data_IF_956356225589
#
_entry.id   IF_956356225589
#
_cell.length_a   1.000
_cell.length_b   1.000
_cell.length_c   1.000
_cell.angle_alpha   90.00
_cell.angle_beta   90.00
_cell.angle_gamma   90.00
#
_symmetry.space_group_name_H-M   'P 1'
#
loop_
_entity.id
_entity.type
_entity.pdbx_description
1 polymer ?
#
# COMPACT_ATOMS: atom_id res chain seq x y z
N UNK A 1 23.58 -7.92 29.29
CA UNK A 1 23.39 -7.01 30.55
C UNK A 1 24.14 -6.11 30.45
N UNK A 2 24.66 -5.41 29.35
CA UNK A 2 25.74 -4.43 29.17
C UNK A 2 25.17 -2.81 28.63
N UNK A 3 23.46 -2.92 28.43
CA UNK A 3 23.01 -1.57 28.49
C UNK A 3 22.64 -1.11 29.92
N UNK A 4 23.07 0.12 30.26
CA UNK A 4 22.63 0.67 31.76
C UNK A 4 21.35 1.48 31.56
N UNK A 5 20.05 0.52 31.48
CA UNK A 5 18.83 1.19 31.40
C UNK A 5 18.49 1.75 33.13
N UNK A 6 17.70 2.38 33.07
CA UNK A 6 17.52 3.57 34.47
C UNK A 6 16.50 2.71 34.43
N UNK A 7 16.59 2.95 36.17
CA UNK A 7 15.28 2.47 36.70
C UNK A 7 14.01 3.37 36.42
N UNK A 8 13.13 2.34 35.76
CA UNK A 8 11.73 2.79 35.44
C UNK A 8 11.52 2.66 33.76
N UNK A 9 12.72 2.46 33.01
CA UNK A 9 12.44 2.66 31.66
C UNK A 9 12.75 1.03 31.65
N UNK A 10 11.82 1.13 30.77
CA UNK A 10 11.88 -0.31 29.64
C UNK A 10 12.37 -0.10 28.51
N UNK A 11 13.40 -1.25 27.59
CA UNK A 11 13.74 -1.21 26.48
C UNK A 11 13.20 -2.41 25.55
N UNK A 12 12.98 -1.92 24.71
CA UNK A 12 12.46 -3.57 23.45
C UNK A 12 13.28 -3.69 22.39
N UNK A 13 14.15 -4.56 21.95
CA UNK A 13 14.90 -4.30 20.93
C UNK A 13 13.92 -5.03 19.91
N UNK A 14 13.95 -4.19 18.52
CA UNK A 14 12.45 -4.27 17.30
C UNK A 14 13.48 -5.66 16.61
N UNK A 15 12.86 -6.59 15.75
CA UNK A 15 13.41 -7.31 14.78
C UNK A 15 14.08 -6.93 14.41
N UNK A 16 14.19 -5.69 13.50
CA UNK A 16 15.61 -4.75 12.85
C UNK A 16 17.07 -4.47 13.64
N UNK A 17 16.87 -5.14 14.66
CA UNK A 17 18.09 -4.94 15.80
C UNK A 17 18.44 -6.47 15.95
N UNK A 18 17.90 -7.23 15.39
CA UNK A 18 18.66 -9.04 15.03
C UNK A 18 20.00 -8.58 14.61
N UNK A 19 20.00 -8.43 13.38
CA UNK A 19 21.30 -8.67 12.28
C UNK A 19 22.24 -7.16 12.75
N UNK A 20 22.42 -6.38 14.30
CA UNK A 20 22.85 -5.43 15.20
C UNK A 20 23.86 -5.96 15.65
N UNK A 21 25.15 -5.44 15.42
CA UNK A 21 26.10 -5.31 16.53
C UNK A 21 25.72 -4.83 18.04
N UNK A 22 26.53 -5.32 18.67
CA UNK A 22 26.48 -4.79 20.17
C UNK A 22 26.50 -2.67 19.95
N UNK A 23 27.69 -2.93 19.76
CA UNK A 23 28.22 -1.37 19.54
C UNK A 23 26.76 -0.54 18.65
N UNK A 24 26.23 -0.95 17.77
CA UNK A 24 25.15 -0.34 16.90
C UNK A 24 24.37 -0.25 17.73
N UNK A 25 23.95 -1.13 19.07
CA UNK A 25 22.54 -0.91 19.56
C UNK A 25 22.80 0.15 20.65
N UNK A 26 24.42 0.03 21.24
CA UNK A 26 24.31 0.81 22.54
C UNK A 26 24.34 2.46 21.70
N UNK A 27 24.96 2.47 20.47
CA UNK A 27 24.58 4.07 19.83
C UNK A 27 23.09 4.06 19.47
N UNK A 28 22.63 3.71 19.08
CA UNK A 28 21.14 3.88 19.15
C UNK A 28 20.26 4.50 20.56
N UNK A 29 20.45 3.16 21.05
CA UNK A 29 20.12 3.52 22.87
C UNK A 29 20.48 5.05 23.47
N UNK A 30 21.67 5.02 23.46
CA UNK A 30 22.44 6.21 23.56
C UNK A 30 22.08 7.91 22.61
N UNK A 31 21.31 7.65 21.38
CA UNK A 31 20.18 8.36 20.73
C UNK A 31 19.34 8.59 21.48
N UNK A 32 18.82 7.79 21.58
CA UNK A 32 17.35 7.55 22.34
C UNK A 32 17.49 8.07 23.64
N UNK A 33 17.91 7.59 24.59
CA UNK A 33 18.22 8.54 25.72
C UNK A 33 18.53 10.11 25.51
N UNK A 34 19.64 10.72 24.62
CA UNK A 34 19.78 12.08 24.68
C UNK A 34 18.35 12.65 23.94
N UNK A 35 17.50 12.20 23.35
CA UNK A 35 16.52 12.48 22.30
C UNK A 35 15.24 12.60 23.35
N UNK A 36 15.56 11.56 24.84
CA UNK A 36 14.43 11.77 25.78
C UNK A 36 14.88 12.77 27.01
N UNK A 37 16.38 13.06 27.02
CA UNK A 37 16.31 14.14 27.75
C UNK A 37 16.28 15.70 27.09
N UNK A 38 16.15 15.68 25.75
CA UNK A 38 15.93 17.20 25.25
C UNK A 38 14.72 17.23 25.40
N UNK A 39 13.68 16.32 24.83
CA UNK A 39 11.79 16.13 25.15
C UNK A 39 11.97 16.60 26.88
N UNK A 40 12.22 15.92 27.90
CA UNK A 40 12.42 16.51 29.17
C UNK A 40 12.54 17.65 29.68
N UNK A 41 13.47 17.97 29.22
CA UNK A 41 14.04 19.47 29.75
C UNK A 41 13.42 20.37 28.49
N UNK A 42 12.88 20.51 27.59
CA UNK A 42 11.74 21.16 27.08
C UNK A 42 10.67 21.42 27.50
N UNK A 43 10.54 20.30 27.89
CA UNK A 43 9.17 19.89 28.31
C UNK A 43 9.15 21.11 29.87
N UNK A 44 9.95 20.33 30.66
CA UNK A 44 10.10 21.69 31.90
C UNK A 44 9.87 23.00 31.91
N UNK A 45 11.21 23.60 30.63
CA UNK A 45 10.92 25.11 30.41
C UNK A 45 10.07 25.49 29.50
N UNK A 46 8.57 24.89 28.99
CA UNK A 46 7.75 25.18 28.24
C UNK A 46 6.32 25.37 29.40
N UNK A 47 5.25 26.03 28.63
CA UNK A 47 3.98 26.33 28.80
C UNK A 47 3.00 25.99 28.04
N UNK A 48 2.56 25.06 28.28
CA UNK A 48 1.12 24.43 27.91
C UNK A 48 0.25 25.36 27.02
N UNK A 49 -0.20 25.00 25.99
CA UNK A 49 -0.03 23.96 24.99
C UNK A 49 1.10 24.34 24.21
N UNK A 50 2.24 22.95 23.59
CA UNK A 50 3.72 22.95 23.52
C UNK A 50 3.68 22.44 22.76
N UNK A 51 5.10 22.44 21.33
CA UNK A 51 5.30 21.29 21.11
C UNK A 51 6.63 21.08 21.15
N UNK A 52 6.61 19.69 22.07
CA UNK A 52 8.04 19.18 22.73
C UNK A 52 8.59 18.40 21.91
N UNK A 53 7.92 17.47 21.00
CA UNK A 53 8.54 16.54 20.55
C UNK A 53 7.94 17.16 18.99
N UNK A 54 8.45 16.95 17.63
CA UNK A 54 7.94 16.36 16.37
C UNK A 54 8.77 15.33 16.25
N UNK A 55 8.38 14.05 15.32
CA UNK A 55 8.82 12.93 14.83
C UNK A 55 9.42 13.31 13.48
N UNK A 56 10.64 12.43 13.43
CA UNK A 56 11.83 12.78 12.36
C UNK A 56 11.33 12.91 11.29
N UNK A 57 11.73 13.56 10.34
CA UNK A 57 11.84 13.85 8.66
C UNK A 57 11.50 12.67 8.13
N UNK A 58 10.95 12.81 6.62
CA UNK A 58 10.29 11.42 6.31
C UNK A 58 11.93 11.05 6.24
N UNK A 59 12.60 11.24 5.67
CA UNK A 59 14.31 11.26 5.44
C UNK A 59 14.89 10.34 6.46
N UNK A 60 14.90 11.05 8.11
CA UNK A 60 15.31 10.24 9.14
C UNK A 60 14.05 8.84 9.88
N UNK A 61 13.42 9.10 9.70
CA UNK A 61 12.02 7.72 9.35
C UNK A 61 12.74 6.41 8.17
N UNK A 62 13.01 6.89 7.07
CA UNK A 62 12.97 5.99 5.98
C UNK A 62 14.46 5.55 6.22
N UNK A 63 15.30 6.01 6.85
CA UNK A 63 16.83 5.84 7.18
C UNK A 63 16.53 4.65 8.16
N UNK A 64 16.00 5.21 9.80
CA UNK A 64 15.92 4.30 10.62
C UNK A 64 14.91 2.72 10.36
N UNK A 65 14.40 2.68 9.79
CA UNK A 65 13.23 1.80 9.33
C UNK A 65 13.62 0.89 8.42
N UNK A 66 14.22 1.53 6.93
CA UNK A 66 14.25 0.75 5.93
C UNK A 66 15.94 0.19 6.39
N UNK A 67 16.85 0.69 6.37
CA UNK A 67 18.21 0.99 6.19
C UNK A 67 18.74 -0.89 6.66
N UNK A 68 19.36 -0.93 5.63
CA UNK A 68 20.36 -2.45 6.27
C UNK A 68 21.54 -2.54 5.23
N UNK A 69 22.96 -3.32 5.89
CA UNK A 69 23.57 -3.61 5.39
C UNK A 69 24.16 -4.01 4.15
N UNK A 70 22.67 -4.65 3.37
CA UNK A 70 22.91 -5.10 1.69
C UNK A 70 22.35 -3.86 1.14
N UNK A 71 22.18 -2.16 1.57
CA UNK A 71 22.01 -1.39 0.79
C UNK A 71 23.43 -0.62 0.56
N UNK A 72 24.32 -0.54 -0.76
CA UNK A 72 24.83 -0.40 -1.52
C UNK A 72 25.10 1.30 -1.28
N UNK A 73 23.75 1.62 -1.56
CA UNK A 73 23.96 3.09 -1.95
C UNK A 73 22.50 3.96 -1.37
N UNK A 74 23.23 5.17 -0.72
CA UNK A 74 21.13 6.07 -0.77
C UNK A 74 21.45 6.83 -1.19
N UNK A 75 20.62 7.13 -2.32
CA UNK A 75 20.78 8.24 -3.37
C UNK A 75 19.61 9.45 -2.99
N UNK A 76 20.60 11.16 -2.75
CA UNK A 76 19.32 12.00 -2.11
C UNK A 76 19.20 12.82 -3.01
N UNK A 77 18.47 13.68 -3.58
CA UNK A 77 17.87 14.53 -3.94
C UNK A 77 17.81 15.87 -3.41
N UNK A 78 18.22 16.49 -3.82
CA UNK A 78 18.24 18.59 -3.18
C UNK A 78 19.77 18.15 -1.90
N UNK A 79 20.15 19.32 -1.33
CA UNK A 79 21.02 19.42 -0.83
C UNK A 79 20.90 19.40 0.75
N UNK A 80 19.57 20.29 1.27
CA UNK A 80 19.03 20.12 2.37
C UNK A 80 19.01 18.84 2.78
N UNK A 81 18.13 17.92 1.62
CA UNK A 81 17.90 16.47 2.51
C UNK A 81 19.06 15.64 2.39
N UNK A 82 20.26 16.12 1.58
CA UNK A 82 21.34 14.99 1.80
C UNK A 82 21.89 15.33 2.63
N UNK A 83 22.67 16.60 3.54
CA UNK A 83 22.63 16.88 4.23
C UNK A 83 22.32 16.47 6.04
N UNK A 84 20.98 16.64 5.98
CA UNK A 84 19.78 15.91 6.99
C UNK A 84 20.45 14.00 7.20
N UNK A 85 19.97 13.17 5.62
CA UNK A 85 20.36 12.10 5.90
C UNK A 85 21.63 11.93 6.12
N UNK A 86 22.76 12.41 5.77
CA UNK A 86 24.65 12.05 5.91
C UNK A 86 24.60 12.79 7.71
N UNK A 87 24.42 13.52 8.10
CA UNK A 87 24.41 14.14 9.52
C UNK A 87 23.48 13.00 10.26
N UNK A 88 22.33 12.86 10.02
CA UNK A 88 21.47 11.27 11.05
C UNK A 88 22.65 10.33 10.68
N UNK A 89 23.17 9.67 9.56
CA UNK A 89 23.64 8.10 8.89
C UNK A 89 24.95 8.62 9.97
N UNK A 90 25.79 9.41 10.15
CA UNK A 90 26.63 9.86 10.62
C UNK A 90 26.39 9.66 12.32
N UNK A 91 25.18 10.11 13.18
CA UNK A 91 24.98 9.95 14.42
C UNK A 91 24.88 8.64 14.94
N UNK A 92 23.95 8.04 14.15
CA UNK A 92 23.48 6.33 14.61
C UNK A 92 24.75 5.74 13.95
N UNK A 93 24.94 5.67 12.47
CA UNK A 93 26.34 4.35 12.01
C UNK A 93 27.23 5.01 11.12
N UNK A 94 28.54 5.53 12.23
CA UNK A 94 29.63 6.86 11.18
C UNK A 94 29.68 6.18 9.77
N UNK A 95 30.57 4.34 9.86
CA UNK A 95 31.22 3.69 9.29
C UNK A 95 30.08 4.09 7.89
N UNK A 96 28.98 4.31 7.68
CA UNK A 96 28.04 3.90 6.94
C UNK A 96 27.52 5.41 6.50
N UNK A 97 27.98 6.05 6.93
CA UNK A 97 27.70 7.99 6.57
C UNK A 97 28.32 8.38 4.94
N UNK A 98 29.59 7.57 4.13
CA UNK A 98 29.62 7.18 3.29
C UNK A 98 28.92 6.98 2.10
N UNK A 99 27.79 6.06 2.50
CA UNK A 99 26.54 5.04 1.95
C UNK A 99 25.70 6.10 0.91
N UNK A 100 25.88 7.48 1.96
CA UNK A 100 24.39 8.54 1.63
C UNK A 100 25.08 9.47 0.63
N UNK A 101 25.20 9.55 -0.60
CA UNK A 101 25.55 10.11 -1.46
C UNK A 101 24.26 11.32 -2.33
N UNK A 102 25.18 12.35 -2.46
CA UNK A 102 24.38 13.51 -3.35
C UNK A 102 23.96 12.98 -5.34
N UNK A 103 22.82 13.38 -5.16
CA UNK A 103 21.93 13.42 -6.44
C UNK A 103 22.05 14.22 -7.03
N UNK A 104 22.70 14.35 -8.29
CA UNK A 104 23.60 15.47 -8.99
C UNK A 104 23.22 15.30 -10.51
N UNK A 105 22.16 14.46 -11.40
CA UNK A 105 22.15 14.25 -11.94
C UNK A 105 21.00 15.51 -12.75
N UNK A 106 20.64 15.94 -13.89
CA UNK A 106 19.81 17.04 -14.38
C UNK A 106 18.21 16.17 -14.47
N UNK A 107 18.60 14.73 -14.88
CA UNK A 107 17.40 13.81 -15.00
C UNK A 107 16.71 13.73 -13.60
N UNK A 108 15.69 13.36 -13.13
CA UNK A 108 14.92 13.74 -12.00
C UNK A 108 15.45 11.70 -11.43
N UNK A 109 15.39 11.38 -10.14
CA UNK A 109 16.19 10.40 -9.69
C UNK A 109 15.13 9.09 -9.78
N UNK A 110 13.70 9.56 -9.81
CA UNK A 110 12.78 7.82 -10.17
C UNK A 110 12.68 8.15 -11.76
N UNK A 111 13.02 9.23 -12.52
CA UNK A 111 12.87 8.76 -13.78
C UNK A 111 13.93 8.26 -14.22
N UNK A 112 15.05 8.77 -13.93
CA UNK A 112 16.43 8.13 -14.14
C UNK A 112 16.24 6.37 -14.28
N UNK A 113 16.15 6.18 -12.75
CA UNK A 113 15.73 4.87 -12.46
C UNK A 113 14.82 3.92 -12.73
N UNK A 114 13.72 4.80 -13.46
CA UNK A 114 12.27 4.22 -14.33
C UNK A 114 11.45 3.64 -13.01
N UNK A 115 11.67 4.35 -12.02
CA UNK A 115 10.66 4.31 -10.84
C UNK A 115 9.47 5.00 -10.97
N UNK A 116 9.20 5.98 -11.66
CA UNK A 116 8.21 6.94 -11.97
C UNK A 116 6.97 5.76 -13.09
N UNK A 117 7.41 5.51 -13.70
CA UNK A 117 6.38 4.51 -14.34
C UNK A 117 6.03 3.61 -13.52
N UNK A 118 6.56 2.94 -12.76
CA UNK A 118 6.04 1.74 -12.05
C UNK A 118 5.36 2.77 -10.75
N UNK A 119 5.12 3.72 -10.38
CA UNK A 119 4.40 4.74 -9.27
C UNK A 119 3.49 4.99 -9.54
N UNK A 120 3.53 5.40 -11.14
CA UNK A 120 1.76 5.20 -12.08
C UNK A 120 1.09 4.14 -11.94
N UNK A 121 1.85 2.92 -12.31
CA UNK A 121 1.12 1.65 -12.51
C UNK A 121 0.58 1.43 -11.17
N UNK A 122 1.05 2.00 -10.09
CA UNK A 122 0.38 1.45 -8.71
C UNK A 122 -0.56 1.64 -8.33
N UNK A 123 -1.16 2.72 -9.71
CA UNK A 123 -3.05 3.75 -9.75
C UNK A 123 -3.90 2.77 -10.26
N UNK A 124 -3.09 1.69 -11.00
CA UNK A 124 -4.27 0.84 -11.84
C UNK A 124 -4.22 -0.66 -11.36
N UNK A 125 -5.65 -0.83 -11.00
CA UNK A 125 -5.67 -2.06 -10.63
C UNK A 125 -5.24 -3.03 -11.00
N UNK A 126 -4.89 -3.43 -12.27
CA UNK A 126 -4.38 -4.94 -12.91
C UNK A 126 -2.72 -4.51 -13.32
N UNK A 127 -2.25 -5.65 -12.68
CA UNK A 127 -0.73 -5.43 -12.38
C UNK A 127 -0.35 -6.84 -13.68
N UNK A 128 0.38 -6.69 -14.73
CA UNK A 128 1.13 -8.31 -15.15
C UNK A 128 2.22 -8.57 -14.61
N UNK A 129 2.27 -9.64 -14.63
CA UNK A 129 2.84 -10.91 -14.35
C UNK A 129 4.20 -11.13 -15.59
N UNK A 130 5.02 -11.50 -14.72
CA UNK A 130 6.51 -11.64 -15.59
C UNK A 130 6.30 -12.47 -16.80
N UNK A 131 5.71 -13.57 -16.62
CA UNK A 131 4.98 -15.13 -17.99
C UNK A 131 3.75 -14.42 -18.70
N UNK A 132 3.65 -12.90 -18.58
CA UNK A 132 2.45 -12.63 -19.26
C UNK A 132 0.94 -12.69 -18.49
N UNK A 133 1.25 -13.59 -17.78
CA UNK A 133 -0.62 -13.19 -16.62
C UNK A 133 -0.65 -11.73 -15.86
N UNK A 134 -1.51 -12.19 -15.60
CA UNK A 134 -2.13 -10.50 -14.57
C UNK A 134 -2.85 -11.05 -13.67
N UNK A 135 -2.43 -9.93 -12.27
CA UNK A 135 -3.37 -9.87 -11.12
C UNK A 135 -4.44 -8.78 -11.04
N UNK A 136 -5.57 -8.68 -10.74
CA UNK A 136 -6.61 -7.60 -10.63
C UNK A 136 -6.72 -7.28 -9.13
N UNK A 137 -6.31 -6.01 -8.23
CA UNK A 137 -6.48 -5.81 -7.51
C UNK A 137 -7.69 -4.80 -7.02
N UNK A 138 -8.80 -5.21 -6.17
CA UNK A 138 -9.91 -4.78 -5.97
C UNK A 138 -10.02 -3.98 -4.29
N UNK A 139 -9.81 -2.95 -3.65
CA UNK A 139 -10.97 -2.79 -2.72
C UNK A 139 -12.04 -1.80 -2.66
N UNK A 140 -13.04 -2.81 -1.74
CA UNK A 140 -14.61 -2.74 -0.95
C UNK A 140 -14.08 -1.62 -0.14
N UNK A 141 -15.24 -1.78 0.43
CA UNK A 141 -15.40 -1.27 1.83
C UNK A 141 -14.88 -2.13 2.92
N UNK A 142 -14.80 -3.11 3.03
CA UNK A 142 -14.70 -3.96 3.96
C UNK A 142 -13.36 -5.14 3.30
N UNK A 143 -12.89 -5.30 2.52
CA UNK A 143 -11.74 -5.92 2.06
C UNK A 143 -11.25 -5.49 0.89
N UNK A 144 -9.94 -6.60 0.64
CA UNK A 144 -9.32 -5.85 -0.81
C UNK A 144 -9.54 -7.52 -1.40
N UNK A 145 -10.16 -7.45 -2.49
CA UNK A 145 -9.65 -8.76 -3.12
C UNK A 145 -9.00 -8.52 -4.28
N UNK A 146 -8.01 -9.71 -4.53
CA UNK A 146 -7.40 -9.89 -5.48
C UNK A 146 -7.74 -11.19 -6.20
N UNK A 147 -7.78 -11.16 -7.69
CA UNK A 147 -8.23 -11.94 -8.83
C UNK A 147 -7.15 -12.38 -9.89
N UNK A 148 -6.53 -13.57 -9.54
CA UNK A 148 -5.63 -14.09 -10.22
C UNK A 148 -5.67 -15.03 -11.84
N UNK A 149 -5.01 -14.34 -13.11
CA UNK A 149 -5.24 -14.69 -13.96
C UNK A 149 -4.34 -15.30 -14.39
N UNK A 150 -4.01 -16.14 -15.59
CA UNK A 150 -3.02 -16.69 -16.73
C UNK A 150 -2.47 -15.93 -18.00
N UNK A 151 -3.65 -14.97 -18.10
CA UNK A 151 -3.84 -14.42 -19.39
C UNK A 151 -3.63 -15.60 -20.67
N UNK A 152 -2.84 -14.85 -21.68
CA UNK A 152 -2.31 -15.55 -22.85
C UNK A 152 -1.25 -16.47 -22.96
N UNK A 153 -0.64 -16.93 -21.43
CA UNK A 153 0.59 -17.50 -21.07
C UNK A 153 0.37 -19.41 -21.34
N UNK A 154 -0.10 -19.83 -22.47
CA UNK A 154 -0.37 -20.71 -23.16
C UNK A 154 1.00 -21.45 -23.50
N UNK A 155 2.04 -21.19 -22.86
CA UNK A 155 3.62 -21.99 -23.68
C UNK A 155 3.63 -23.54 -23.02
N UNK A 156 2.98 -24.29 -22.12
CA UNK A 156 3.24 -25.28 -21.20
C UNK A 156 2.62 -26.03 -21.89
N UNK A 157 2.80 -27.61 -21.57
CA UNK A 157 2.23 -28.86 -22.17
C UNK A 157 0.88 -28.89 -21.60
N UNK A 158 0.84 -28.40 -20.01
CA UNK A 158 0.26 -29.01 -18.91
C UNK A 158 -0.34 -27.57 -18.19
N UNK A 159 -1.96 -27.48 -18.30
CA UNK A 159 -2.59 -26.40 -17.75
C UNK A 159 -2.42 -26.17 -16.19
N UNK A 160 -2.29 -27.38 -15.55
CA UNK A 160 -1.68 -27.53 -13.90
C UNK A 160 -0.43 -26.93 -14.08
N UNK A 161 0.50 -27.26 -14.47
CA UNK A 161 1.44 -26.67 -14.61
C UNK A 161 1.76 -25.11 -14.74
N UNK A 162 1.02 -24.57 -15.86
CA UNK A 162 0.86 -23.32 -16.15
C UNK A 162 0.18 -22.34 -14.81
N UNK A 163 -0.85 -23.73 -14.10
CA UNK A 163 -1.76 -22.66 -13.57
C UNK A 163 -0.56 -22.30 -12.00
N UNK A 164 0.09 -23.74 -11.33
CA UNK A 164 0.89 -23.33 -10.69
C UNK A 164 2.09 -22.33 -10.60
N UNK A 165 2.40 -22.25 -12.02
CA UNK A 165 3.56 -21.24 -12.28
C UNK A 165 3.20 -19.96 -11.81
N UNK A 166 1.80 -19.60 -12.53
CA UNK A 166 0.69 -18.55 -12.57
C UNK A 166 0.78 -17.88 -10.89
N UNK A 167 0.25 -18.91 -10.43
CA UNK A 167 0.05 -18.57 -9.28
C UNK A 167 1.26 -18.59 -8.04
N UNK A 168 2.45 -18.86 -8.28
CA UNK A 168 3.34 -18.20 -7.54
C UNK A 168 4.12 -17.26 -8.33
N UNK A 169 3.78 -16.44 -9.63
CA UNK A 169 4.22 -15.46 -9.74
C UNK A 169 3.42 -14.57 -8.81
N UNK A 170 2.37 -14.66 -8.98
CA UNK A 170 1.48 -14.02 -8.57
C UNK A 170 1.22 -14.13 -6.71
N UNK A 171 1.42 -14.84 -6.21
CA UNK A 171 1.73 -15.05 -4.96
C UNK A 171 3.41 -13.76 -4.43
N UNK A 172 3.99 -13.88 -4.99
CA UNK A 172 5.49 -13.16 -5.14
C UNK A 172 4.94 -11.23 -5.53
N UNK A 173 3.46 -11.17 -6.69
CA UNK A 173 3.44 -9.92 -6.66
C UNK A 173 2.45 -9.39 -5.85
N UNK A 174 1.82 -10.13 -5.15
CA UNK A 174 0.94 -9.78 -4.27
C UNK A 174 1.42 -9.30 -3.07
N UNK A 175 2.56 -9.92 -2.42
CA UNK A 175 3.38 -9.50 -1.59
C UNK A 175 4.14 -8.36 -1.51
N UNK A 176 4.51 -8.02 -2.66
CA UNK A 176 4.40 -6.86 -3.24
C UNK A 176 4.06 -5.94 -3.33
N UNK A 177 2.73 -6.04 -3.50
CA UNK A 177 1.59 -4.88 -4.48
C UNK A 177 1.39 -4.22 -2.85
N UNK A 178 1.05 -5.33 -1.59
CA UNK A 178 0.51 -5.25 -0.38
C UNK A 178 1.40 -3.99 0.24
N UNK A 179 2.90 -4.24 0.03
CA UNK A 179 3.95 -3.30 0.20
C UNK A 179 3.99 -1.64 0.02
N UNK A 180 3.97 -2.05 -1.35
CA UNK A 180 4.00 -0.67 -2.23
C UNK A 180 2.21 0.39 -1.94
N UNK A 181 1.52 -0.67 -1.81
CA UNK A 181 0.17 -0.25 -2.37
C UNK A 181 -0.31 0.41 -0.51
N UNK A 182 0.27 0.01 0.40
CA UNK A 182 0.05 -0.37 1.87
C UNK A 182 -1.37 -0.54 2.15
N UNK A 183 -1.46 -1.87 1.19
CA UNK A 183 -3.06 -2.38 1.25
C UNK A 183 -3.01 -3.26 2.43
N UNK A 184 -4.30 -2.97 3.38
CA UNK A 184 -4.28 -3.86 5.14
C UNK A 184 -6.05 -3.69 5.51
N UNK A 185 -6.31 -4.42 6.43
CA UNK A 185 -7.34 -4.95 6.57
C UNK A 185 -7.55 -6.57 6.08
N UNK A 186 -8.94 -6.85 5.90
CA UNK A 186 -9.23 -8.15 5.51
C UNK A 186 -8.57 -8.30 3.43
N UNK A 187 -7.67 -9.40 3.57
CA UNK A 187 -7.42 -9.51 1.97
C UNK A 187 -7.73 -11.13 1.94
N UNK A 188 -8.50 -11.04 -0.03
CA UNK A 188 -9.01 -12.05 -0.27
C UNK A 188 -8.26 -12.28 -1.38
N UNK A 189 -7.76 -13.34 -1.55
CA UNK A 189 -6.68 -13.54 -2.50
C UNK A 189 -7.49 -15.40 -3.41
N UNK A 190 -8.20 -15.10 -5.01
CA UNK A 190 -8.48 -15.75 -5.66
C UNK A 190 -7.22 -16.38 -6.43
N UNK A 191 -6.60 -17.15 -6.32
CA UNK A 191 -5.77 -17.94 -7.16
C UNK A 191 -6.58 -19.13 -7.98
N UNK A 192 -5.69 -19.40 -9.15
CA UNK A 192 -6.10 -20.35 -10.07
C UNK A 192 -6.27 -21.66 -9.63
N UNK A 193 -7.71 -22.13 -9.77
CA UNK A 193 -7.90 -23.72 -9.03
C UNK A 193 -6.80 -24.56 -9.88
N UNK A 194 -6.58 -25.47 -9.08
CA UNK A 194 -5.09 -26.69 -9.15
C UNK A 194 -6.00 -27.76 -8.27
N UNK A 195 -5.79 -28.84 -9.24
CA UNK A 195 -6.26 -30.24 -8.57
C UNK A 195 -5.58 -30.35 -7.18
N UNK A 196 -3.81 -30.48 -7.49
CA UNK A 196 -3.01 -31.15 -6.45
C UNK A 196 -2.53 -30.24 -5.55
N UNK A 197 -3.42 -30.78 -4.23
CA UNK A 197 -3.26 -30.28 -3.10
C UNK A 197 -1.65 -29.76 -2.86
N UNK A 198 -0.98 -30.56 -2.66
CA UNK A 198 0.77 -29.94 -3.16
C UNK A 198 0.70 -28.84 -3.44
N UNK A 199 0.05 -28.47 -4.83
CA UNK A 199 0.32 -27.21 -5.40
C UNK A 199 -0.09 -25.90 -4.62
N UNK A 200 -1.71 -26.09 -4.07
CA UNK A 200 -1.77 -25.44 -3.04
C UNK A 200 -1.05 -24.89 -2.11
N UNK A 201 -0.24 -26.00 -1.92
CA UNK A 201 0.77 -25.40 0.00
C UNK A 201 2.09 -24.93 -0.78
N UNK A 202 2.21 -25.40 -1.98
CA UNK A 202 3.70 -24.21 -2.77
C UNK A 202 3.12 -22.90 -2.73
N UNK A 203 2.31 -22.54 -3.29
CA UNK A 203 1.60 -21.23 -3.19
C UNK A 203 1.68 -20.31 -1.78
N UNK A 204 0.70 -21.14 -1.14
CA UNK A 204 0.82 -20.85 0.38
C UNK A 204 2.22 -20.28 0.97
N UNK A 205 3.26 -21.29 0.67
CA UNK A 205 4.65 -21.08 1.33
C UNK A 205 5.36 -20.35 0.61
N UNK A 206 5.27 -19.97 -0.69
CA UNK A 206 5.54 -18.64 -1.81
C UNK A 206 4.84 -17.56 -1.38
N UNK A 207 3.71 -17.24 -0.99
CA UNK A 207 3.62 -16.25 -0.19
C UNK A 207 4.11 -15.84 1.18
N UNK A 208 3.66 -16.71 2.04
CA UNK A 208 4.58 -16.75 3.16
C UNK A 208 5.52 -16.14 3.07
N UNK A 209 6.89 -16.89 2.71
CA UNK A 209 7.92 -16.51 2.56
C UNK A 209 8.45 -15.11 1.74
N UNK A 210 7.44 -14.68 0.62
CA UNK A 210 7.65 -12.94 0.54
C UNK A 210 6.76 -12.14 1.18
N UNK A 211 6.05 -12.42 2.36
CA UNK A 211 5.20 -11.49 3.63
C UNK A 211 6.52 -11.34 4.99
N UNK A 212 7.43 -12.57 5.06
CA UNK A 212 8.57 -12.19 6.11
C UNK A 212 9.12 -11.19 6.58
N UNK A 213 9.40 -10.63 5.43
CA UNK A 213 10.03 -8.71 5.58
C UNK A 213 8.92 -8.01 5.44
N UNK A 214 7.64 -8.10 5.57
CA UNK A 214 6.76 -7.17 5.88
C UNK A 214 6.50 -6.73 7.05
N UNK A 215 6.65 -5.19 7.41
CA UNK A 215 6.64 -4.43 8.65
C UNK A 215 5.43 -4.93 9.86
N UNK A 216 4.48 -4.61 8.86
CA UNK A 216 3.00 -5.12 9.09
C UNK A 216 2.93 -6.50 9.65
N UNK A 217 2.08 -6.37 10.52
CA UNK A 217 1.71 -7.83 11.26
C UNK A 217 0.53 -8.25 10.42
N UNK A 218 1.05 -9.38 10.25
CA UNK A 218 0.35 -10.25 8.63
C UNK A 218 -0.09 -11.55 9.72
N UNK A 219 -1.37 -12.03 9.21
CA UNK A 219 -1.86 -13.43 9.21
C UNK A 219 -2.56 -14.04 8.43
N UNK A 220 -1.93 -15.07 7.68
CA UNK A 220 -1.98 -16.27 6.18
C UNK A 220 -2.94 -17.24 6.86
N UNK A 221 -3.75 -17.15 6.08
CA UNK A 221 -4.92 -18.24 6.38
C UNK A 221 -3.92 -19.65 5.03
N UNK A 222 -4.82 -20.27 4.89
CA UNK A 222 -4.93 -21.34 3.98
C UNK A 222 -5.92 -21.37 2.72
N UNK A 223 -5.56 -21.59 1.65
CA UNK A 223 -6.34 -21.78 0.67
C UNK A 223 -7.78 -22.87 0.84
N UNK A 224 -9.03 -22.38 0.94
CA UNK A 224 -10.00 -22.82 1.44
C UNK A 224 -11.03 -23.69 0.71
N UNK A 225 -11.38 -24.20 0.89
CA UNK A 225 -12.46 -25.72 0.15
C UNK A 225 -12.81 -24.05 -1.80
N UNK A 226 -13.46 -23.09 -0.98
CA UNK A 226 -13.58 -22.37 -2.42
C UNK A 226 -12.87 -21.80 -3.26
N UNK A 227 -11.49 -22.24 -3.17
CA UNK A 227 -10.13 -21.83 -3.79
C UNK A 227 -9.69 -20.25 -3.36
N UNK A 228 -10.30 -19.58 -2.32
CA UNK A 228 -10.14 -18.35 -1.82
C UNK A 228 -8.95 -18.76 -0.68
N UNK A 229 -7.91 -17.78 -0.51
CA UNK A 229 -6.62 -17.56 0.76
C UNK A 229 -7.15 -16.31 1.03
N UNK A 230 -7.54 -16.46 2.81
CA UNK A 230 -7.81 -15.06 3.36
C UNK A 230 -6.02 -14.67 3.99
N UNK A 231 -6.00 -13.33 3.92
CA UNK A 231 -5.24 -12.77 4.79
C UNK A 231 -5.67 -11.75 5.98
N UNK A 232 -5.45 -11.39 7.04
CA UNK A 232 -4.94 -10.67 7.35
C UNK A 232 -3.64 -9.45 7.32
N UNK A 233 -3.58 -8.17 7.08
CA UNK A 233 -2.73 -7.08 7.32
C UNK A 233 -2.99 -6.13 7.94
N UNK A 234 -2.22 -5.25 8.97
CA UNK A 234 -2.49 -4.57 10.18
C UNK A 234 -2.13 -3.27 9.46
N UNK A 235 -2.80 -2.13 9.17
CA UNK A 235 -2.75 -1.01 8.92
C UNK A 235 -2.03 -0.15 9.63
N UNK A 236 -0.65 0.34 9.13
CA UNK A 236 0.23 1.38 9.42
C UNK A 236 0.22 3.16 9.10
N UNK A 237 -0.58 3.02 7.97
CA UNK A 237 -0.83 4.20 7.04
C UNK A 237 -1.63 4.38 6.42
N UNK A 238 -2.71 5.25 5.95
CA UNK A 238 -3.29 5.36 4.60
C UNK A 238 -3.00 5.27 3.60
N UNK A 239 -3.39 4.31 2.88
CA UNK A 239 -2.91 3.63 1.04
C UNK A 239 -2.56 4.75 0.47
N UNK A 240 -2.21 3.96 -0.31
CA UNK A 240 -1.71 4.67 -1.01
C UNK A 240 -3.22 5.31 -2.36
N UNK A 241 -4.08 4.94 -2.36
CA UNK A 241 -5.05 5.69 -3.64
C UNK A 241 -6.02 6.07 -1.90
N UNK A 242 -6.13 6.13 -0.99
CA UNK A 242 -6.98 7.10 -0.20
C UNK A 242 -5.71 8.39 0.00
N UNK A 243 -4.65 8.29 -0.19
CA UNK A 243 -3.72 9.43 -0.14
C UNK A 243 -3.79 10.41 -1.06
N UNK A 244 -3.94 9.84 -2.37
CA UNK A 244 -3.59 10.39 -3.47
C UNK A 244 -5.02 10.86 -4.24
N UNK A 245 -6.26 9.90 -4.04
CA UNK A 245 -7.58 10.20 -4.81
C UNK A 245 -8.75 10.61 -3.80
N UNK A 246 -9.63 11.07 -4.31
CA UNK A 246 -11.02 11.38 -4.07
C UNK A 246 -12.10 10.65 -4.79
N UNK A 247 -13.04 10.49 -4.20
CA UNK A 247 -14.44 9.65 -4.57
C UNK A 247 -14.97 10.66 -5.93
N UNK A 248 -15.18 9.61 -6.82
CA UNK A 248 -15.67 10.02 -8.09
C UNK A 248 -16.89 10.86 -7.85
N UNK A 249 -17.34 11.93 -8.27
CA UNK A 249 -18.42 13.14 -7.56
C UNK A 249 -19.82 12.36 -8.65
N UNK A 250 -19.53 12.01 -9.53
CA UNK A 250 -20.52 11.66 -10.55
C UNK A 250 -21.30 10.11 -9.60
N UNK A 251 -20.49 8.74 -9.27
CA UNK A 251 -20.72 7.45 -9.37
C UNK A 251 -20.53 7.34 -7.78
N UNK A 252 -19.95 8.38 -6.62
CA UNK A 252 -19.76 8.11 -5.50
C UNK A 252 -18.52 7.04 -5.30
N UNK A 253 -18.09 6.44 -6.16
CA UNK A 253 -17.20 5.35 -6.28
C UNK A 253 -17.62 4.19 -6.45
N UNK A 254 -19.08 3.92 -7.02
CA UNK A 254 -19.50 2.29 -7.60
C UNK A 254 -18.62 2.10 -8.38
N UNK A 255 -18.53 3.38 -9.44
CA UNK A 255 -17.58 2.35 -10.97
C UNK A 255 -18.85 2.39 -12.08
N UNK A 256 -20.05 2.90 -11.75
CA UNK A 256 -21.02 2.81 -12.60
C UNK A 256 -22.15 4.14 -12.68
N UNK A 257 -22.58 4.24 -13.90
CA UNK A 257 -23.70 5.17 -13.44
C UNK A 257 -24.95 4.44 -14.29
N UNK A 258 -26.17 4.51 -13.93
CA UNK A 258 -27.65 3.91 -14.50
C UNK A 258 -27.32 4.34 -16.10
N UNK A 259 -28.34 3.33 -16.72
CA UNK A 259 -28.07 3.50 -17.84
C UNK A 259 -29.51 4.53 -18.43
N UNK A 260 -29.58 4.94 -19.75
CA UNK A 260 -30.23 6.03 -20.28
C UNK A 260 -31.81 5.36 -20.01
N UNK A 261 -32.47 3.57 -20.46
CA UNK A 261 -33.58 3.30 -19.98
C UNK A 261 -33.75 3.53 -18.67
N UNK A 262 -32.86 3.20 -17.56
CA UNK A 262 -33.50 3.09 -16.12
C UNK A 262 -33.59 4.33 -15.55
N UNK A 263 -32.61 5.29 -16.33
CA UNK A 263 -33.20 6.87 -15.40
C UNK A 263 -34.43 7.12 -16.47
N UNK A 264 -34.56 7.06 -17.74
CA UNK A 264 -35.61 7.19 -18.30
C UNK A 264 -37.18 7.01 -17.65
N UNK A 265 -37.34 5.35 -16.91
CA UNK A 265 -38.41 5.39 -16.57
C UNK A 265 -38.28 5.50 -15.12
N UNK A 266 -37.33 5.67 -14.51
CA UNK A 266 -37.40 6.41 -12.99
C UNK A 266 -37.86 8.25 -13.47
N UNK A 267 -37.38 8.83 -14.67
CA UNK A 267 -38.58 10.02 -14.61
C UNK A 267 -39.44 10.11 -14.97
N UNK A 268 -40.30 9.18 -15.72
CA UNK A 268 -41.71 9.00 -16.44
C UNK A 268 -42.42 8.39 -14.65
N UNK A 269 -42.11 7.49 -14.08
CA UNK A 269 -42.68 7.22 -12.47
C UNK A 269 -42.50 8.04 -11.74
N UNK A 270 -41.42 9.11 -11.73
CA UNK A 270 -41.41 10.56 -10.65
C UNK A 270 -42.63 11.68 -11.80
N UNK A 271 -43.14 11.59 -12.74
CA UNK A 271 -44.00 12.27 -13.41
C UNK A 271 -45.10 11.92 -13.43
N UNK A 272 -45.32 10.75 -13.06
CA UNK A 272 -46.52 10.02 -12.65
C UNK A 272 -46.81 10.34 -11.37
N UNK A 273 -46.30 10.11 -10.33
CA UNK A 273 -46.16 10.19 -8.89
C UNK A 273 -46.51 11.85 -8.67
N UNK A 274 -46.14 12.68 -8.95
CA UNK A 274 -46.26 14.19 -9.35
C UNK A 274 -47.46 14.41 -9.39
N UNK A 275 -47.82 13.75 -10.79
CA UNK A 275 -49.42 14.36 -11.26
C UNK A 275 -50.17 13.77 -11.01
N UNK A 276 -50.22 12.29 -9.97
CA UNK A 276 -51.42 12.07 -8.79
C UNK A 276 -51.40 13.01 -8.17
N UNK A 277 -50.36 13.38 -7.21
CA UNK A 277 -50.98 14.18 -6.23
C UNK A 277 -51.43 15.90 -6.55
N UNK A 278 -50.82 16.11 -7.72
CA UNK A 278 -51.24 17.80 -8.53
C UNK A 278 -51.04 17.68 -9.53
N UNK A 279 -52.31 17.74 -10.18
CA UNK A 279 -52.24 17.76 -12.24
C UNK A 279 -52.65 19.12 -12.30
N UNK A 280 -52.45 19.96 -11.86
CA UNK A 280 -53.29 21.10 -12.26
C UNK A 280 -52.31 22.21 -12.66
N UNK A 281 -51.07 21.95 -12.88
CA UNK A 281 -49.67 22.58 -13.01
C UNK A 281 -48.84 22.36 -14.41
N UNK A 282 -47.63 22.91 -15.21
CA UNK A 282 -47.07 22.63 -16.00
C UNK A 282 -45.52 21.47 -15.18
N UNK A 283 -45.49 20.78 -15.83
CA UNK A 283 -44.34 20.23 -14.99
C UNK A 283 -42.96 20.48 -16.18
N UNK A 284 -41.46 20.82 -15.24
CA UNK A 284 -40.26 21.02 -16.21
C UNK A 284 -39.50 19.93 -15.76
N UNK A 285 -39.24 19.27 -16.08
CA UNK A 285 -38.41 18.12 -15.79
C UNK A 285 -37.09 18.27 -16.57
N UNK A 286 -35.67 18.49 -15.95
CA UNK A 286 -34.37 18.49 -16.68
C UNK A 286 -33.93 17.22 -15.99
N UNK A 287 -33.08 16.57 -17.12
CA UNK A 287 -32.58 15.49 -17.38
C UNK A 287 -31.25 15.33 -18.55
N UNK A 288 -30.71 14.51 -18.64
CA UNK A 288 -29.47 14.11 -19.80
C UNK A 288 -30.03 14.29 -20.95
N UNK A 289 -29.50 14.85 -21.58
CA UNK A 289 -30.27 15.20 -23.25
C UNK A 289 -30.42 13.66 -23.80
N UNK A 290 -29.48 12.27 -23.70
CA UNK A 290 -29.91 10.96 -24.26
C UNK A 290 -30.64 10.86 -23.37
N UNK A 291 -31.34 10.62 -22.15
CA UNK A 291 -32.06 10.04 -21.53
C UNK A 291 -33.51 11.28 -21.76
N UNK A 292 -33.35 12.69 -22.21
CA UNK A 292 -34.54 13.00 -22.52
C UNK A 292 -35.17 12.36 -23.97
N UNK A 293 -34.48 12.77 -25.11
CA UNK A 293 -34.25 11.87 -26.15
C UNK A 293 -35.27 10.50 -26.45
N UNK A 294 -34.47 9.52 -24.98
CA UNK A 294 -35.23 8.60 -24.92
C UNK A 294 -36.72 8.41 -24.65
N UNK A 295 -36.62 8.73 -23.48
CA UNK A 295 -38.17 9.79 -23.11
C UNK A 295 -39.24 9.93 -24.41
N UNK A 296 -38.72 10.51 -24.96
CA UNK A 296 -39.59 11.33 -26.10
C UNK A 296 -39.65 10.51 -27.31
N UNK A 297 -39.17 9.47 -27.44
CA UNK A 297 -39.15 8.73 -28.67
C UNK A 297 -39.28 6.67 -28.14
N UNK A 298 -39.15 6.47 -27.13
CA UNK A 298 -39.12 5.39 -26.89
C UNK A 298 -40.27 5.21 -25.26
#
# INVERSE_FOLDING_TARGET
HDLDVPQGMGVILRTAGESRTKAEIKRDYEYLMRLWENVRSLTLQSTAPALVYEEGSLIKRSVRDLYNKDIDEILVSGEDGYREAKDFMRMLMPSHAKVVQPYRDTTPIFVRNGIEAQLDRMLQPQVTLKSGGYIIINQTEALVSIDVNSGRSTKEHSIEETALHTNLEAAEEVARQLRLRDLAGLIVIDFIDMEENRNNRAVEKRLKDHLKNDRARIQVGRISHFGLMEMSRQRIRASVLESTMKPCPHCGGTGHVRSDSSVALMVVRAIEEFLLKDSRSHIIVRTPAATALYVLNH
#
